data_IF_911358782713
#
_entry.id   IF_911358782713
#
_cell.length_a   1.000
_cell.length_b   1.000
_cell.length_c   1.000
_cell.angle_alpha   90.00
_cell.angle_beta   90.00
_cell.angle_gamma   90.00
#
_symmetry.space_group_name_H-M   'P 1'
#
loop_
_entity.id
_entity.type
_entity.pdbx_description
1 polymer ?
#
# COMPACT_ATOMS: atom_id res chain seq x y z
N UNK A 1 15.74 29.23 -7.17
CA UNK A 1 14.40 28.51 -7.18
C UNK A 1 15.34 27.16 -7.36
N UNK A 2 14.41 25.80 -6.88
CA UNK A 2 14.14 24.55 -7.01
C UNK A 2 13.22 24.16 -7.18
N UNK A 3 12.66 23.07 -8.27
CA UNK A 3 11.79 22.08 -8.04
C UNK A 3 12.18 21.09 -9.17
N UNK A 4 11.51 20.28 -8.06
CA UNK A 4 11.74 18.60 -8.02
C UNK A 4 10.85 17.71 -8.21
N UNK A 5 10.76 17.12 -9.21
CA UNK A 5 9.81 16.17 -9.84
C UNK A 5 10.22 14.66 -10.12
N UNK A 6 9.37 14.10 -9.00
CA UNK A 6 9.35 13.15 -8.86
C UNK A 6 8.42 11.83 -9.02
N UNK A 7 8.54 11.48 -9.99
CA UNK A 7 7.82 10.55 -10.96
C UNK A 7 8.11 8.87 -10.46
N UNK A 8 7.65 8.86 -9.51
CA UNK A 8 7.96 7.11 -8.64
C UNK A 8 7.12 7.43 -7.42
N UNK A 9 7.06 5.82 -7.27
CA UNK A 9 6.17 6.09 -5.58
C UNK A 9 5.90 4.59 -5.27
N UNK A 10 6.15 4.06 -4.03
CA UNK A 10 5.78 2.91 -3.40
C UNK A 10 4.42 3.02 -2.46
N UNK A 11 4.48 1.29 -2.47
CA UNK A 11 2.94 1.03 -1.20
C UNK A 11 3.88 0.61 0.37
N UNK A 12 5.04 0.89 0.66
CA UNK A 12 5.56 0.73 1.77
C UNK A 12 5.88 2.18 2.19
N UNK A 13 4.54 1.82 3.56
CA UNK A 13 4.80 3.10 4.32
C UNK A 13 3.56 3.21 5.33
N UNK A 14 2.89 3.95 5.74
CA UNK A 14 1.59 3.57 6.79
C UNK A 14 0.91 5.37 5.62
N UNK A 15 1.55 5.67 4.53
CA UNK A 15 0.38 6.31 3.93
C UNK A 15 -0.53 7.30 4.60
N UNK A 16 0.12 8.21 5.81
CA UNK A 16 0.32 9.23 6.78
C UNK A 16 1.42 10.45 5.95
N UNK A 17 2.16 9.73 4.76
CA UNK A 17 3.07 11.06 4.68
C UNK A 17 3.60 11.41 5.94
N UNK A 18 4.11 10.24 7.05
CA UNK A 18 5.08 10.37 7.99
C UNK A 18 6.44 9.79 8.30
N UNK A 19 6.54 8.68 6.91
CA UNK A 19 7.44 8.22 6.71
C UNK A 19 8.79 8.96 6.52
N UNK A 20 10.28 8.61 7.09
CA UNK A 20 11.40 9.50 6.50
C UNK A 20 11.74 10.05 5.14
N UNK A 21 11.17 9.52 4.23
CA UNK A 21 11.25 10.72 3.08
C UNK A 21 10.36 11.58 2.90
N UNK A 22 8.99 11.49 3.46
CA UNK A 22 7.99 12.31 3.44
C UNK A 22 8.51 13.99 4.23
N UNK A 23 9.01 12.88 5.47
CA UNK A 23 9.40 14.10 6.60
C UNK A 23 10.54 14.80 5.96
N UNK A 24 11.55 14.55 5.25
CA UNK A 24 12.71 15.04 4.41
C UNK A 24 12.15 16.35 3.67
N UNK A 25 11.07 15.25 2.87
CA UNK A 25 10.18 16.69 1.60
C UNK A 25 9.36 17.71 1.84
N UNK A 26 9.07 17.22 3.14
CA UNK A 26 8.03 18.43 4.02
C UNK A 26 9.30 19.23 4.56
N UNK A 27 10.47 19.20 5.35
CA UNK A 27 11.76 20.17 5.47
C UNK A 27 12.09 20.64 4.18
N UNK A 28 12.56 19.83 2.95
CA UNK A 28 12.74 20.75 1.93
C UNK A 28 12.07 21.55 1.64
N UNK A 29 10.29 21.74 1.27
CA UNK A 29 9.53 22.29 0.82
C UNK A 29 9.18 23.71 1.78
N UNK A 30 9.88 23.93 3.06
CA UNK A 30 9.83 24.91 3.56
C UNK A 30 10.40 25.93 3.59
N UNK A 31 11.46 25.82 2.77
CA UNK A 31 12.51 26.97 2.05
C UNK A 31 11.61 27.44 0.76
N UNK A 32 11.51 28.70 1.56
CA UNK A 32 11.33 29.86 -0.05
C UNK A 32 12.38 29.23 -0.95
N UNK A 33 11.27 29.27 -2.71
CA UNK A 33 11.78 29.00 -3.74
C UNK A 33 12.26 27.55 -3.91
N UNK A 34 11.99 26.78 -3.44
CA UNK A 34 11.34 25.46 -3.58
C UNK A 34 10.19 24.53 -3.72
N UNK A 35 9.92 23.62 -4.28
CA UNK A 35 8.39 22.63 -4.55
C UNK A 35 9.22 21.49 -5.02
N UNK A 36 8.13 20.20 -4.57
CA UNK A 36 8.68 18.55 -5.03
C UNK A 36 7.01 19.06 -5.26
N UNK A 37 6.72 18.35 -6.78
CA UNK A 37 6.16 18.14 -7.69
C UNK A 37 6.10 16.30 -7.22
N UNK A 38 4.86 15.40 -7.04
CA UNK A 38 5.21 13.93 -6.74
C UNK A 38 3.95 13.38 -7.47
N UNK A 39 4.05 12.40 -8.45
CA UNK A 39 2.93 11.79 -8.70
C UNK A 39 2.03 10.66 -7.29
N UNK A 40 0.88 10.74 -8.21
CA UNK A 40 -0.25 9.98 -6.96
C UNK A 40 0.24 8.32 -6.86
N UNK A 41 0.74 8.31 -8.28
CA UNK A 41 0.93 6.68 -8.53
C UNK A 41 -0.31 5.52 -9.38
N UNK A 42 -0.05 4.85 -9.82
CA UNK A 42 -0.97 3.92 -10.64
C UNK A 42 -1.70 2.78 -10.05
N UNK A 43 -1.73 3.04 -8.93
CA UNK A 43 -2.52 2.00 -7.89
C UNK A 43 -4.27 2.12 -7.90
N UNK A 44 -4.56 2.88 -8.21
CA UNK A 44 -6.30 3.25 -8.02
C UNK A 44 -7.43 2.03 -8.15
N UNK A 45 -6.63 1.45 -9.27
CA UNK A 45 -8.04 0.16 -9.59
C UNK A 45 -6.69 -1.24 -10.06
N UNK A 46 -5.98 -1.75 -9.43
CA UNK A 46 -4.70 -2.87 -9.44
C UNK A 46 -5.17 -3.90 -8.53
N UNK A 47 -6.48 -3.79 -6.92
CA UNK A 47 -6.81 -4.34 -5.83
C UNK A 47 -5.61 -4.68 -5.00
N UNK A 48 -4.32 -3.45 -4.86
CA UNK A 48 -3.57 -3.85 -4.14
C UNK A 48 -3.20 -3.53 -2.79
N UNK A 49 -4.25 -2.47 -2.73
CA UNK A 49 -4.91 -1.77 -0.96
C UNK A 49 -6.17 -2.75 -0.98
N UNK A 50 -6.79 -2.91 0.60
CA UNK A 50 -7.36 -3.29 1.15
C UNK A 50 -7.78 -2.36 2.64
N UNK A 51 -9.12 -2.02 2.60
CA UNK A 51 -9.57 -1.11 3.73
C UNK A 51 -10.31 -2.49 4.87
N UNK A 52 -10.16 -2.80 6.21
CA UNK A 52 -11.44 -3.47 6.41
C UNK A 52 -11.00 -3.15 7.74
N UNK A 53 -12.35 -3.60 9.07
CA UNK A 53 -12.77 -3.39 9.94
C UNK A 53 -13.45 -4.56 10.66
N UNK A 54 -12.61 -4.93 11.95
CA UNK A 54 -12.79 -6.00 12.44
C UNK A 54 -14.23 -5.58 13.99
N UNK A 55 -15.68 -5.62 13.29
CA UNK A 55 -16.56 -6.07 13.69
C UNK A 55 -16.57 -6.69 15.49
N UNK A 56 -17.32 -5.60 16.35
CA UNK A 56 -17.07 -5.90 17.86
C UNK A 56 -18.11 -7.04 18.45
N UNK A 57 -18.60 -7.49 17.13
CA UNK A 57 -19.68 -8.94 17.35
C UNK A 57 -18.73 -9.91 17.12
N UNK A 58 -17.95 -9.73 16.12
CA UNK A 58 -16.77 -10.60 15.48
C UNK A 58 -15.44 -10.83 16.03
N UNK A 59 -14.71 -12.10 16.08
CA UNK A 59 -13.61 -12.47 16.24
C UNK A 59 -12.71 -11.53 15.57
N UNK A 60 -12.78 -11.86 14.12
CA UNK A 60 -12.05 -11.49 13.42
C UNK A 60 -12.41 -10.75 11.88
N UNK A 61 -11.79 -10.57 10.93
CA UNK A 61 -12.68 -10.02 9.43
C UNK A 61 -11.36 -11.31 9.00
N UNK A 62 -11.96 -11.79 7.69
CA UNK A 62 -11.34 -12.07 6.62
C UNK A 62 -11.07 -11.64 5.24
N UNK A 63 -9.91 -11.78 5.23
CA UNK A 63 -9.03 -11.20 4.03
C UNK A 63 -8.62 -12.16 3.10
N UNK A 64 -9.18 -12.37 1.87
CA UNK A 64 -8.86 -12.91 0.28
C UNK A 64 -8.16 -12.27 -0.64
N UNK A 65 -6.51 -12.72 -0.25
CA UNK A 65 -5.74 -12.63 -1.20
C UNK A 65 -5.41 -13.59 -2.23
N UNK A 66 -5.60 -13.42 -4.12
CA UNK A 66 -5.72 -13.90 -4.66
C UNK A 66 -3.75 -13.85 -4.81
N UNK A 67 -2.80 -14.90 -5.04
CA UNK A 67 -1.88 -15.17 -5.22
C UNK A 67 -1.58 -15.93 -7.20
N UNK A 68 -0.76 -15.10 -7.99
CA UNK A 68 -0.91 -15.30 -9.26
C UNK A 68 -0.08 -16.29 -9.21
N UNK A 69 -0.18 -17.19 -10.84
CA UNK A 69 1.13 -18.44 -10.60
C UNK A 69 2.81 -17.56 -10.96
N UNK A 70 3.53 -18.23 -10.40
CA UNK A 70 4.77 -17.72 -11.15
C UNK A 70 5.22 -16.56 -10.16
N UNK A 71 4.51 -16.12 -9.16
CA UNK A 71 4.82 -15.03 -7.96
C UNK A 71 5.91 -15.67 -7.38
N UNK A 72 7.00 -15.06 -7.02
CA UNK A 72 8.35 -15.25 -6.10
C UNK A 72 8.34 -15.13 -4.93
N UNK A 73 7.85 -13.90 -4.55
CA UNK A 73 8.01 -13.50 -3.12
C UNK A 73 7.29 -11.99 -2.99
N UNK A 74 6.60 -11.37 -2.21
CA UNK A 74 5.90 -10.22 -1.85
C UNK A 74 5.47 -9.59 -0.57
N UNK A 75 5.56 -8.91 -0.24
CA UNK A 75 5.73 -8.53 1.27
C UNK A 75 4.03 -7.80 0.94
N UNK A 76 3.32 -7.78 2.27
CA UNK A 76 1.78 -7.56 2.83
C UNK A 76 2.03 -6.61 3.90
N UNK A 77 1.61 -5.36 3.71
CA UNK A 77 1.89 -4.66 5.38
C UNK A 77 0.75 -4.18 5.68
N UNK A 78 0.13 -4.40 6.53
CA UNK A 78 -1.09 -4.39 7.41
C UNK A 78 -0.37 -3.19 8.55
N UNK A 79 -1.65 -1.98 8.53
CA UNK A 79 -1.07 -0.94 9.17
C UNK A 79 -3.13 -0.74 10.19
N UNK A 80 -2.87 -0.79 11.32
CA UNK A 80 -3.69 0.02 12.57
C UNK A 80 -3.06 1.01 13.09
N UNK A 81 -4.44 1.94 13.35
CA UNK A 81 -4.17 3.55 14.33
C UNK A 81 -3.77 2.56 15.60
N UNK A 82 -2.94 3.63 16.20
CA UNK A 82 -3.04 3.35 17.73
C UNK A 82 -3.97 4.14 18.67
N UNK A 83 -4.88 3.58 19.40
CA UNK A 83 -4.01 2.52 20.44
C UNK A 83 -4.36 0.99 19.90
N UNK A 84 -5.18 0.86 18.89
CA UNK A 84 -5.89 -0.51 18.87
C UNK A 84 -4.37 -1.89 17.97
N UNK A 85 -4.53 -2.79 18.87
CA UNK A 85 -4.09 -3.11 17.99
C UNK A 85 -4.12 -5.20 17.12
N UNK A 86 -3.52 -5.51 16.41
CA UNK A 86 -3.55 -6.50 15.90
C UNK A 86 -3.29 -7.71 15.70
N UNK A 87 -3.81 -8.97 15.43
CA UNK A 87 -2.89 -10.10 15.38
C UNK A 87 -3.67 -11.06 13.62
N UNK A 88 -2.78 -11.53 13.30
CA UNK A 88 -3.39 -12.39 11.91
C UNK A 88 -3.02 -13.91 12.35
N UNK A 89 -4.04 -14.66 11.62
CA UNK A 89 -4.14 -16.15 11.27
C UNK A 89 -4.01 -16.07 10.36
N UNK A 90 -3.28 -16.93 9.35
CA UNK A 90 -2.91 -17.12 7.78
C UNK A 90 -3.21 -18.79 6.97
N UNK A 91 -3.93 -18.81 6.38
CA UNK A 91 -4.62 -20.16 5.69
C UNK A 91 -4.21 -19.96 4.46
N UNK A 92 -3.31 -21.46 4.20
CA UNK A 92 -2.68 -21.35 2.42
C UNK A 92 -3.95 -21.81 1.61
N UNK A 93 -3.74 -22.02 0.60
CA UNK A 93 -4.56 -22.43 -0.47
C UNK A 93 -5.03 -23.98 -0.15
N UNK A 94 -4.09 -24.57 0.55
CA UNK A 94 -4.29 -26.37 0.81
C UNK A 94 -5.36 -26.52 2.02
N UNK A 95 -5.45 -25.33 3.14
CA UNK A 95 -6.23 -25.42 3.59
C UNK A 95 -5.20 -25.38 5.04
N UNK A 96 -3.80 -25.47 4.94
CA UNK A 96 -2.63 -25.45 5.77
C UNK A 96 -2.81 -23.91 6.78
N UNK A 97 -2.76 -24.40 7.80
CA UNK A 97 -3.14 -22.86 9.00
C UNK A 97 -1.98 -22.57 9.65
N UNK A 98 -1.25 -21.24 9.42
CA UNK A 98 -0.27 -21.05 11.02
C UNK A 98 -1.49 -20.53 11.92
N UNK A 99 -1.35 -20.42 13.14
CA UNK A 99 -1.97 -20.39 14.08
C UNK A 99 -1.92 -18.58 14.64
N UNK A 100 -2.90 -18.40 14.88
CA UNK A 100 -3.20 -16.43 15.41
C UNK A 100 -2.20 -16.40 16.30
N UNK A 101 -1.13 -15.27 16.18
CA UNK A 101 0.13 -14.77 17.07
C UNK A 101 -0.74 -13.77 17.76
N UNK A 102 -0.50 -13.61 18.71
CA UNK A 102 -0.83 -12.41 19.85
C UNK A 102 0.44 -11.81 19.31
N UNK A 103 0.20 -10.29 19.14
CA UNK A 103 1.46 -8.86 18.93
C UNK A 103 2.07 -9.02 20.16
N UNK A 104 3.72 -9.12 20.11
CA UNK A 104 4.54 -8.89 21.10
C UNK A 104 5.23 -7.88 20.44
N UNK A 105 6.39 -7.24 21.17
CA UNK A 105 6.93 -6.19 20.81
C UNK A 105 8.31 -6.46 20.52
N UNK A 106 8.52 -6.50 19.04
CA UNK A 106 9.52 -6.53 17.98
C UNK A 106 9.78 -8.03 17.67
N UNK A 107 8.38 -8.44 17.55
CA UNK A 107 8.91 -10.69 17.69
C UNK A 107 8.70 -10.43 15.78
N UNK A 108 9.42 -11.60 15.43
CA UNK A 108 10.00 -11.91 14.16
C UNK A 108 10.03 -13.50 14.10
N UNK A 109 8.75 -13.86 13.13
CA UNK A 109 8.69 -15.65 13.13
C UNK A 109 8.61 -15.37 11.73
N UNK A 110 8.90 -17.20 11.95
CA UNK A 110 9.40 -18.13 10.54
C UNK A 110 8.55 -19.42 10.38
N UNK A 111 7.56 -19.53 8.95
CA UNK A 111 7.30 -20.12 9.04
C UNK A 111 7.66 -21.47 7.43
N UNK A 112 7.53 -22.09 7.93
CA UNK A 112 7.84 -23.17 6.39
C UNK A 112 6.12 -23.97 6.63
N UNK A 113 5.66 -23.76 5.47
CA UNK A 113 4.51 -24.84 5.40
C UNK A 113 4.71 -26.02 4.79
N UNK A 114 4.26 -27.04 5.40
CA UNK A 114 4.21 -28.26 5.05
C UNK A 114 3.79 -28.79 3.68
N UNK A 115 2.62 -28.34 3.61
CA UNK A 115 1.64 -28.58 1.84
C UNK A 115 1.85 -27.59 0.70
N UNK A 116 2.96 -26.38 1.37
CA UNK A 116 2.66 -25.38 0.25
C UNK A 116 4.46 -25.18 0.58
N UNK A 117 4.96 -24.98 -1.11
CA UNK A 117 6.75 -24.31 -0.94
C UNK A 117 6.90 -23.23 -0.39
N UNK A 118 6.07 -22.86 0.21
CA UNK A 118 5.74 -21.04 0.80
C UNK A 118 6.47 -21.18 2.28
N UNK A 119 7.47 -19.96 2.23
CA UNK A 119 7.54 -19.78 3.76
C UNK A 119 7.11 -18.78 3.80
N UNK A 120 7.15 -18.38 5.14
CA UNK A 120 5.97 -17.16 5.58
C UNK A 120 7.12 -16.27 6.55
N UNK A 121 7.52 -15.21 6.80
CA UNK A 121 8.29 -14.60 8.03
C UNK A 121 7.25 -13.82 8.21
N UNK A 122 6.94 -14.02 9.57
CA UNK A 122 5.74 -12.49 10.00
C UNK A 122 6.91 -11.68 10.52
N UNK A 123 6.52 -10.20 10.65
CA UNK A 123 6.98 -9.35 11.50
C UNK A 123 6.40 -8.22 12.36
N UNK A 124 5.93 -8.10 13.53
CA UNK A 124 5.21 -7.34 14.50
C UNK A 124 6.34 -6.28 14.91
N UNK A 125 5.44 -5.13 14.68
CA UNK A 125 5.82 -3.59 14.93
C UNK A 125 5.05 -3.31 15.64
N UNK A 126 4.89 -2.75 17.42
CA UNK A 126 3.71 -2.71 17.65
C UNK A 126 3.70 -1.24 17.70
N UNK A 127 4.88 -0.17 17.27
CA UNK A 127 4.56 1.07 17.38
C UNK A 127 5.46 1.76 16.64
N UNK A 128 5.18 1.85 15.33
CA UNK A 128 6.16 2.34 14.35
C UNK A 128 6.76 3.84 15.02
N UNK A 129 7.99 4.12 14.44
CA UNK A 129 9.05 4.98 15.73
C UNK A 129 8.35 6.02 15.16
N UNK A 130 7.86 6.54 13.84
CA UNK A 130 7.41 8.11 13.69
C UNK A 130 5.60 8.27 13.65
N UNK A 131 5.07 7.33 13.40
CA UNK A 131 3.26 7.19 13.37
C UNK A 131 3.07 6.86 14.84
N UNK A 132 3.65 5.93 15.36
CA UNK A 132 3.48 5.09 16.93
C UNK A 132 2.34 3.95 16.69
N UNK A 133 1.70 4.12 15.22
CA UNK A 133 0.73 3.55 14.85
C UNK A 133 1.81 1.42 14.80
N UNK A 134 0.93 0.60 14.87
CA UNK A 134 1.04 -0.75 14.16
C UNK A 134 1.59 -0.97 13.46
N UNK A 135 2.29 -1.52 12.88
CA UNK A 135 2.97 -2.16 11.73
C UNK A 135 2.88 -3.78 11.77
N UNK A 136 1.93 -4.57 10.95
CA UNK A 136 2.40 -5.92 10.82
C UNK A 136 2.95 -6.27 8.90
N UNK A 137 4.10 -6.88 8.81
CA UNK A 137 4.70 -7.27 7.96
C UNK A 137 4.60 -8.47 7.64
N UNK A 138 4.28 -8.99 6.61
CA UNK A 138 3.98 -10.51 5.89
C UNK A 138 4.93 -10.68 4.99
N UNK A 139 6.02 -11.35 4.78
CA UNK A 139 7.11 -11.45 3.51
C UNK A 139 6.63 -12.61 3.15
N UNK A 140 6.17 -13.25 1.90
CA UNK A 140 5.58 -14.13 1.41
C UNK A 140 7.30 -14.47 0.46
N UNK A 141 7.97 -15.85 0.80
CA UNK A 141 8.33 -16.11 -0.45
C UNK A 141 8.27 -17.91 -0.74
N UNK A 142 8.50 -17.91 -2.38
CA UNK A 142 7.87 -19.06 -3.11
C UNK A 142 6.40 -19.18 -2.58
N UNK A 143 4.92 -18.37 -2.82
CA UNK A 143 4.36 -18.42 -2.50
C UNK A 143 3.31 -19.21 -3.33
N UNK A 144 2.28 -20.31 -3.22
CA UNK A 144 1.94 -21.45 -4.20
C UNK A 144 0.45 -20.32 -4.39
N UNK A 145 0.19 -20.88 -5.86
CA UNK A 145 -0.57 -19.91 -6.50
C UNK A 145 -2.43 -19.99 -6.14
N UNK A 146 -2.87 -19.30 -5.89
CA UNK A 146 -4.04 -19.75 -5.03
C UNK A 146 -4.82 -18.93 -4.30
N UNK A 147 -6.03 -18.97 -3.34
CA UNK A 147 -6.76 -18.04 -2.68
C UNK A 147 -5.42 -17.92 -1.36
N UNK A 148 -5.15 -17.31 -0.46
CA UNK A 148 -4.91 -16.88 0.54
C UNK A 148 -5.72 -16.66 1.44
N UNK A 149 -6.13 -16.74 2.80
CA UNK A 149 -7.06 -16.36 3.79
C UNK A 149 -6.44 -15.86 5.16
N UNK A 150 -6.41 -14.38 4.91
CA UNK A 150 -5.50 -13.71 5.96
C UNK A 150 -6.83 -13.46 7.41
N UNK A 151 -6.77 -14.00 8.08
CA UNK A 151 -7.77 -13.49 9.34
C UNK A 151 -7.34 -12.31 10.74
N UNK A 152 -7.51 -10.81 10.29
CA UNK A 152 -7.37 -10.07 10.98
C UNK A 152 -8.50 -9.78 12.32
N UNK A 153 -7.32 -9.92 13.57
CA UNK A 153 -8.49 -10.15 14.81
C UNK A 153 -7.58 -8.81 15.49
N UNK A 154 -8.51 -8.08 16.43
CA UNK A 154 -8.33 -6.56 16.91
C UNK A 154 -8.21 -6.72 18.48
N UNK A 155 -6.97 -6.73 18.82
CA UNK A 155 -7.09 -6.26 20.46
C UNK A 155 -7.54 -5.20 20.99
N UNK A 156 -8.50 -5.01 21.19
CA UNK A 156 -9.04 -3.34 21.39
C UNK A 156 -10.69 -3.27 20.91
N UNK A 157 -10.98 -2.12 21.38
CA UNK A 157 -12.28 -1.49 21.87
C UNK A 157 -12.51 -0.11 20.77
N UNK A 158 -11.64 0.19 20.28
CA UNK A 158 -11.66 1.58 19.44
C UNK A 158 -12.82 1.32 18.04
N UNK A 159 -11.58 1.70 17.12
CA UNK A 159 -12.19 1.85 15.91
C UNK A 159 -11.85 0.51 15.18
N UNK A 160 -10.56 0.04 15.94
CA UNK A 160 -10.58 -1.88 15.19
C UNK A 160 -10.43 -1.57 13.33
N UNK A 161 -10.40 -0.45 12.85
CA UNK A 161 -9.88 -0.28 11.38
C UNK A 161 -8.35 -0.31 11.35
N UNK A 162 -8.21 -1.51 9.98
CA UNK A 162 -7.17 -1.80 9.30
C UNK A 162 -6.88 -1.42 8.16
N UNK A 163 -5.90 -1.20 7.20
CA UNK A 163 -5.24 -1.30 5.73
C UNK A 163 -4.34 -2.32 5.99
N UNK A 164 -4.46 -2.76 4.35
CA UNK A 164 -3.29 -3.36 3.97
C UNK A 164 -2.90 -3.21 2.68
N UNK A 165 -1.48 -3.30 2.33
CA UNK A 165 -0.92 -2.70 0.66
C UNK A 165 -0.26 -3.78 0.30
N UNK A 166 -0.44 -4.44 -0.73
CA UNK A 166 0.98 -4.87 -1.50
C UNK A 166 1.85 -4.12 -2.06
N UNK A 167 2.91 -4.42 -2.64
CA UNK A 167 4.14 -3.88 -3.33
C UNK A 167 3.34 -3.03 -4.63
N UNK A 168 3.78 -2.19 -5.11
CA UNK A 168 2.88 -1.22 -6.53
C UNK A 168 3.42 -2.50 -7.87
N UNK A 169 2.33 -2.14 -8.84
CA UNK A 169 2.31 -2.37 -10.30
C UNK A 169 4.11 -2.48 -10.72
N UNK A 170 4.53 -3.47 -10.85
CA UNK A 170 5.82 -3.89 -11.78
C UNK A 170 6.70 -4.76 -10.37
N UNK A 171 6.34 -4.79 -9.01
CA UNK A 171 7.22 -5.30 -7.98
C UNK A 171 6.19 -6.48 -7.57
N UNK A 172 5.00 -6.77 -8.35
CA UNK A 172 4.18 -7.86 -7.71
C UNK A 172 3.75 -8.27 -9.39
N UNK A 173 2.85 -9.55 -9.24
CA UNK A 173 2.23 -10.21 -10.33
C UNK A 173 0.63 -9.27 -10.61
N UNK A 174 0.13 -9.02 -11.70
CA UNK A 174 -0.90 -8.36 -12.08
C UNK A 174 -2.00 -9.39 -11.61
N UNK A 175 -1.59 -10.89 -11.38
CA UNK A 175 -2.51 -11.71 -10.59
C UNK A 175 -2.45 -11.52 -9.47
N UNK A 176 -1.53 -11.17 -8.75
CA UNK A 176 -1.80 -11.28 -7.29
C UNK A 176 -2.54 -9.98 -6.79
N UNK A 177 -3.55 -9.80 -6.34
CA UNK A 177 -4.35 -8.98 -5.28
C UNK A 177 -5.37 -9.18 -4.22
N UNK A 178 -5.83 -8.41 -3.85
CA UNK A 178 -7.12 -9.00 -2.87
C UNK A 178 -8.19 -8.85 -3.62
N UNK A 179 -9.33 -9.84 -3.25
CA UNK A 179 -10.23 -10.15 -3.53
C UNK A 179 -11.55 -9.04 -3.49
N UNK A 180 -11.52 -8.18 -2.84
CA UNK A 180 -12.45 -6.95 -2.01
C UNK A 180 -11.39 -5.82 -2.10
N UNK A 181 -10.67 -5.32 -2.92
CA UNK A 181 -10.09 -3.76 -2.88
C UNK A 181 -10.65 -2.84 -2.43
N UNK A 182 -9.90 -1.71 -1.63
CA UNK A 182 -10.50 -0.45 -1.69
C UNK A 182 -9.74 0.32 -2.59
N UNK A 183 -10.21 0.97 -3.69
CA UNK A 183 -9.68 1.58 -4.55
C UNK A 183 -9.37 2.96 -3.75
N UNK A 184 -9.56 3.74 -2.49
CA UNK A 184 -9.31 4.85 -1.80
C UNK A 184 -7.90 4.49 -1.47
N UNK A 185 -7.38 5.66 -0.71
CA UNK A 185 -6.29 5.30 -0.23
C UNK A 185 -5.39 4.95 -0.72
N UNK A 186 -5.25 4.77 -1.60
CA UNK A 186 -4.23 3.96 -2.70
C UNK A 186 -3.11 5.61 -3.31
N UNK A 187 -2.74 6.50 -2.98
CA UNK A 187 -1.86 7.66 -2.84
C UNK A 187 -0.51 6.53 -2.83
N UNK A 188 0.79 6.58 -3.44
CA UNK A 188 1.95 6.55 -2.87
C UNK A 188 2.43 7.37 -2.28
N UNK A 189 3.22 6.84 -1.72
CA UNK A 189 4.35 7.35 -1.13
C UNK A 189 5.61 7.87 -1.99
N UNK A 190 6.08 8.84 -1.80
CA UNK A 190 6.08 10.53 -0.90
C UNK A 190 4.65 10.99 -1.54
N UNK A 191 4.12 10.71 -1.95
CA UNK A 191 2.74 11.61 -2.61
C UNK A 191 1.86 11.58 -1.41
N UNK A 192 1.90 11.33 -0.35
CA UNK A 192 1.31 11.47 0.98
C UNK A 192 1.86 12.66 2.26
N UNK A 193 3.19 12.58 1.41
CA UNK A 193 3.69 13.88 2.43
C UNK A 193 2.60 15.31 2.16
N UNK A 194 2.74 16.16 3.45
CA UNK A 194 1.73 17.41 3.78
C UNK A 194 2.71 18.24 2.59
N UNK A 195 3.63 18.82 2.66
CA UNK A 195 4.42 19.73 1.77
C UNK A 195 4.55 19.82 0.48
N UNK A 196 4.73 18.42 -0.38
CA UNK A 196 4.29 18.26 -2.21
C UNK A 196 3.39 18.38 -2.52
N UNK A 197 3.41 18.89 -3.33
CA UNK A 197 2.49 19.10 -4.64
C UNK A 197 1.86 17.67 -5.23
N UNK A 198 1.01 16.90 -4.91
CA UNK A 198 0.80 15.21 -5.72
C UNK A 198 -0.20 15.95 -6.49
N UNK A 199 0.00 14.81 -7.39
CA UNK A 199 -0.77 15.11 -8.92
C UNK A 199 -1.15 13.74 -9.60
N UNK A 200 -2.87 13.72 -9.57
CA UNK A 200 -3.60 12.52 -9.77
C UNK A 200 -3.67 12.87 -11.31
N UNK A 201 -3.91 11.50 -12.20
CA UNK A 201 -4.00 11.70 -13.38
C UNK A 201 -5.62 12.14 -13.76
N UNK A 202 -5.50 12.76 -14.68
CA UNK A 202 -7.14 12.29 -15.65
C UNK A 202 -6.72 11.92 -16.89
N UNK A 203 -8.08 11.58 -18.49
CA UNK A 203 -8.08 11.78 -19.29
C UNK A 203 -8.26 12.88 -20.04
N UNK A 204 -7.47 13.38 -21.22
CA UNK A 204 -7.39 15.19 -21.24
C UNK A 204 -8.59 15.27 -22.68
N UNK A 205 -8.53 14.17 -23.18
CA UNK A 205 -10.05 13.68 -24.09
C UNK A 205 -11.61 14.13 -23.48
N UNK A 206 -11.55 13.37 -22.23
CA UNK A 206 -13.06 13.38 -21.95
C UNK A 206 -13.43 14.18 -20.71
N UNK A 207 -12.34 14.62 -19.77
CA UNK A 207 -12.03 15.27 -18.62
C UNK A 207 -12.62 14.40 -17.30
N UNK A 208 -12.78 12.62 -17.98
CA UNK A 208 -12.93 11.87 -16.64
C UNK A 208 -11.58 11.56 -16.12
N UNK A 209 -11.58 11.42 -14.70
CA UNK A 209 -10.17 10.37 -13.78
C UNK A 209 -9.92 9.41 -14.50
N UNK A 210 -8.31 9.26 -14.42
CA UNK A 210 -7.84 8.60 -15.28
C UNK A 210 -8.09 6.79 -13.95
N UNK A 211 -8.80 5.74 -14.66
CA UNK A 211 -8.99 4.95 -13.33
C UNK A 211 -8.39 4.18 -12.46
N UNK A 212 -6.66 4.33 -13.00
CA UNK A 212 -5.64 3.93 -12.53
C UNK A 212 -4.76 4.87 -11.58
N UNK A 213 -4.96 6.25 -11.66
CA UNK A 213 -4.65 6.84 -11.11
C UNK A 213 -4.65 6.74 -9.49
N UNK A 214 -3.56 7.13 -8.54
CA UNK A 214 -4.21 6.80 -7.20
C UNK A 214 -4.83 7.93 -6.74
N UNK A 215 -6.22 7.67 -5.45
CA UNK A 215 -6.82 7.96 -4.66
C UNK A 215 -6.39 7.94 -3.43
N UNK A 216 -7.12 9.69 -2.87
CA UNK A 216 -7.02 9.64 -1.77
C UNK A 216 -8.34 9.41 -0.62
N UNK A 217 -8.69 9.83 0.62
CA UNK A 217 -7.38 10.57 1.50
C UNK A 217 -6.06 9.78 2.11
N UNK A 218 -5.54 10.41 2.74
CA UNK A 218 -4.39 9.33 3.01
C UNK A 218 -4.90 8.52 4.36
N UNK A 219 -4.31 8.03 4.60
CA UNK A 219 -4.56 7.22 5.59
C UNK A 219 -4.99 8.05 6.69
N UNK A 220 -4.94 8.98 7.30
CA UNK A 220 -4.75 10.31 8.36
C UNK A 220 -5.88 10.88 7.82
N UNK A 221 -6.79 10.52 6.97
CA UNK A 221 -7.87 11.85 6.54
C UNK A 221 -7.36 13.02 6.15
N UNK A 222 -6.17 13.11 5.21
CA UNK A 222 -5.70 14.23 4.97
C UNK A 222 -6.00 14.53 3.19
N UNK A 223 -6.44 15.24 2.93
CA UNK A 223 -6.79 15.53 0.94
C UNK A 223 -5.44 15.52 0.31
N UNK A 224 -5.39 14.04 -0.19
CA UNK A 224 -4.56 13.98 -1.63
C UNK A 224 -5.04 13.46 -2.67
N UNK A 225 -4.98 13.70 -3.38
CA UNK A 225 -4.14 14.56 -4.68
C UNK A 225 -4.52 15.95 -4.20
N UNK A 226 -3.44 16.49 -4.39
CA UNK A 226 -3.62 18.56 -4.72
C UNK A 226 -4.11 18.65 -5.82
N UNK A 227 -4.06 18.33 -6.86
CA UNK A 227 -3.89 18.71 -8.15
C UNK A 227 -4.44 17.56 -9.30
N UNK A 228 -4.30 17.54 -10.24
CA UNK A 228 -4.87 16.67 -11.52
C UNK A 228 -4.36 16.75 -12.82
N UNK A 229 -3.26 16.29 -13.46
CA UNK A 229 -2.98 16.46 -14.63
C UNK A 229 -3.40 15.17 -15.66
N UNK A 230 -2.76 15.75 -17.12
CA UNK A 230 -3.47 15.03 -18.03
C UNK A 230 -2.68 13.69 -17.86
N UNK A 231 -3.28 12.43 -18.13
CA UNK A 231 -2.20 11.08 -17.54
C UNK A 231 -2.21 10.17 -18.53
N UNK A 232 -3.03 10.42 -19.43
CA UNK A 232 -3.68 9.93 -20.74
C UNK A 232 -3.11 9.54 -21.99
N UNK A 233 -2.45 8.87 -22.62
CA UNK A 233 -1.90 9.01 -23.93
C UNK A 233 -1.08 10.43 -23.95
N UNK A 234 -0.64 10.94 -23.06
CA UNK A 234 0.47 12.29 -22.96
C UNK A 234 1.49 12.05 -24.00
N UNK A 235 1.78 12.80 -25.17
CA UNK A 235 2.70 13.11 -25.90
C UNK A 235 4.16 13.33 -24.96
N UNK A 236 5.02 12.41 -25.10
CA UNK A 236 6.10 12.40 -24.51
C UNK A 236 7.51 12.34 -25.59
N UNK A 237 9.27 12.15 -25.16
CA UNK A 237 9.80 12.06 -26.38
C UNK A 237 10.44 10.48 -25.65
N UNK A 238 10.46 9.81 -26.52
CA UNK A 238 11.66 8.23 -25.71
C UNK A 238 13.26 8.71 -25.68
N UNK A 239 13.70 7.66 -25.05
CA UNK A 239 15.35 7.58 -25.22
C UNK A 239 15.94 7.84 -26.04
N UNK A 240 15.16 8.07 -27.69
CA UNK A 240 15.93 8.00 -28.72
C UNK A 240 15.34 9.40 -29.59
N UNK A 241 14.62 9.77 -29.12
CA UNK A 241 14.32 11.29 -29.15
C UNK A 241 13.19 11.62 -30.11
N UNK A 242 12.37 10.45 -30.38
CA UNK A 242 10.76 10.16 -30.74
C UNK A 242 10.05 10.55 -29.84
N UNK A 243 8.75 10.82 -30.68
CA UNK A 243 7.67 11.17 -30.24
C UNK A 243 6.82 9.95 -29.90
N UNK A 244 6.28 9.60 -28.79
CA UNK A 244 5.62 8.64 -28.20
C UNK A 244 4.41 9.43 -27.62
N UNK A 245 3.64 8.16 -27.08
CA UNK A 245 2.51 8.60 -25.69
C UNK A 245 2.69 7.52 -25.17
N UNK A 246 2.79 8.13 -23.63
CA UNK A 246 2.80 7.33 -22.34
C UNK A 246 1.17 7.88 -21.66
N UNK A 247 1.19 6.68 -20.71
CA UNK A 247 -0.11 6.95 -19.82
C UNK A 247 0.84 6.60 -18.51
N UNK A 248 0.17 7.38 -17.52
CA UNK A 248 0.57 6.99 -16.27
C UNK A 248 0.82 8.51 -15.33
N UNK A 249 0.49 8.39 -13.82
CA UNK A 249 0.87 9.65 -13.14
C UNK A 249 2.21 9.68 -12.67
#
# INVERSE_FOLDING_TARGET
PLVICMALGSNTGGHTGENALSLYLNYVCRKVGRAVAVAAGNEGNKGHHYFGIVPRDQDYTEVELRVGAGEKGFQVNLWGNAPDLFSVEVIAPSGEKIPRFVARKLDRQRYDFVFESTILDIQYELSEIVSGDQRLLLAFQNPTPGIWMIRVYAEGNLENTFHMWLPVTGFISDETYFLRPDPDTTVTEPGNAEGVLTFSGYDARNGSIWYDSGRGYTRNGRIKPDLAAPAVEVAAVDLRGRVTTLTGS
#
